data_IF_296000660710
#
_entry.id   IF_296000660710
#
_cell.length_a   1.000
_cell.length_b   1.000
_cell.length_c   1.000
_cell.angle_alpha   90.00
_cell.angle_beta   90.00
_cell.angle_gamma   90.00
#
_symmetry.space_group_name_H-M   'P 1'
#
loop_
_entity.id
_entity.type
_entity.pdbx_description
1 polymer ?
#
# COMPACT_ATOMS: atom_id res chain seq x y z
N UNK A 1 24.39 3.98 -25.73
CA UNK A 1 25.01 5.31 -26.13
C UNK A 1 23.51 5.73 -27.41
N UNK A 2 22.82 4.44 -27.63
CA UNK A 2 21.51 4.32 -28.69
C UNK A 2 20.38 5.61 -27.78
N UNK A 3 20.29 5.43 -26.14
CA UNK A 3 19.32 6.10 -25.37
C UNK A 3 19.75 8.08 -25.80
N UNK A 4 20.93 8.27 -25.47
CA UNK A 4 21.40 9.33 -25.21
C UNK A 4 21.32 10.11 -26.59
N UNK A 5 21.60 9.72 -27.67
CA UNK A 5 21.18 10.41 -28.94
C UNK A 5 19.90 10.66 -29.57
N UNK A 6 18.52 10.06 -28.85
CA UNK A 6 17.27 10.12 -28.87
C UNK A 6 17.01 10.93 -28.03
N UNK A 7 17.80 11.65 -27.09
CA UNK A 7 17.26 12.66 -25.88
C UNK A 7 18.38 13.85 -26.68
N UNK A 8 19.35 13.41 -27.35
CA UNK A 8 19.45 14.94 -27.91
C UNK A 8 18.53 15.71 -28.79
N UNK A 9 18.40 14.20 -30.03
CA UNK A 9 17.27 14.89 -30.86
C UNK A 9 16.69 15.65 -30.32
N UNK A 10 15.75 14.85 -28.91
CA UNK A 10 14.46 15.80 -28.59
C UNK A 10 14.71 17.02 -28.21
N UNK A 11 16.12 17.47 -27.34
CA UNK A 11 16.57 18.17 -26.82
C UNK A 11 16.70 19.42 -28.00
N UNK A 12 16.96 19.07 -29.25
CA UNK A 12 17.09 19.88 -30.41
C UNK A 12 16.25 20.46 -31.01
N UNK A 13 14.90 19.92 -31.21
CA UNK A 13 13.84 19.98 -31.67
C UNK A 13 13.04 21.16 -30.44
N UNK A 14 13.22 21.13 -29.43
CA UNK A 14 12.56 22.08 -28.65
C UNK A 14 12.82 23.48 -28.85
N UNK A 15 14.09 24.38 -29.59
CA UNK A 15 14.51 24.95 -30.03
C UNK A 15 13.88 25.36 -31.20
N UNK A 16 12.81 24.95 -31.84
CA UNK A 16 13.11 25.85 -33.14
C UNK A 16 11.42 26.49 -32.82
N UNK A 17 11.20 27.13 -31.75
CA UNK A 17 9.56 27.54 -31.21
C UNK A 17 9.42 29.21 -31.25
N UNK A 18 10.91 29.64 -32.00
CA UNK A 18 10.55 31.32 -31.97
C UNK A 18 10.01 31.44 -33.88
N UNK A 19 8.92 31.67 -34.05
CA UNK A 19 8.37 32.07 -35.52
C UNK A 19 9.51 32.90 -36.42
N UNK A 20 9.22 31.38 -37.23
CA UNK A 20 10.29 31.33 -38.52
C UNK A 20 9.97 32.13 -39.95
N UNK A 21 8.43 32.44 -39.66
CA UNK A 21 7.86 33.76 -40.45
C UNK A 21 7.92 35.22 -40.23
N UNK A 22 8.55 35.64 -38.86
CA UNK A 22 8.47 36.55 -38.09
C UNK A 22 9.76 37.01 -38.59
N UNK A 23 10.05 37.72 -39.94
CA UNK A 23 11.72 38.70 -39.44
C UNK A 23 11.26 40.18 -38.99
N UNK A 24 11.78 40.06 -37.26
CA UNK A 24 11.83 41.66 -37.06
C UNK A 24 12.11 42.51 -38.21
N UNK A 25 11.69 44.11 -38.48
CA UNK A 25 12.60 44.95 -37.98
C UNK A 25 14.19 45.19 -37.70
N UNK A 26 15.20 45.54 -38.22
CA UNK A 26 16.21 45.47 -38.11
C UNK A 26 16.23 46.95 -37.73
N UNK A 27 16.32 48.02 -36.67
CA UNK A 27 16.42 49.00 -36.59
C UNK A 27 17.95 49.92 -36.21
N UNK A 28 18.43 50.55 -36.32
CA UNK A 28 20.41 51.29 -35.56
C UNK A 28 19.97 52.49 -35.26
N UNK A 29 19.51 52.36 -33.92
CA UNK A 29 19.45 53.38 -32.74
C UNK A 29 21.07 53.13 -32.17
N UNK A 30 21.85 54.52 -32.01
CA UNK A 30 23.14 54.80 -31.13
C UNK A 30 24.23 53.80 -31.22
N UNK A 31 24.41 53.12 -32.62
CA UNK A 31 24.95 52.10 -32.96
C UNK A 31 24.46 50.55 -32.45
N UNK A 32 23.63 50.42 -31.87
CA UNK A 32 22.50 48.99 -31.55
C UNK A 32 21.70 48.90 -32.06
N UNK A 33 21.68 47.78 -32.72
CA UNK A 33 20.98 46.77 -33.16
C UNK A 33 19.74 46.12 -32.41
N UNK A 34 18.38 46.71 -32.71
CA UNK A 34 17.58 46.83 -31.77
C UNK A 34 16.13 46.25 -32.90
N UNK A 35 15.24 45.36 -32.93
CA UNK A 35 14.46 44.44 -33.47
C UNK A 35 13.14 44.51 -33.05
N UNK A 36 12.35 45.56 -34.10
CA UNK A 36 11.21 45.83 -33.82
C UNK A 36 9.76 45.27 -34.89
N UNK A 37 8.88 45.13 -34.35
CA UNK A 37 8.24 44.28 -34.66
C UNK A 37 6.80 45.41 -34.82
N UNK A 38 6.44 44.94 -35.91
CA UNK A 38 4.97 45.82 -36.46
C UNK A 38 3.93 45.51 -35.12
N UNK A 39 3.17 46.44 -34.78
CA UNK A 39 1.62 46.41 -34.22
C UNK A 39 0.96 45.03 -34.56
N UNK A 40 0.73 44.68 -35.49
CA UNK A 40 0.18 42.95 -36.05
C UNK A 40 1.19 42.66 -35.51
N UNK A 41 2.68 42.14 -35.88
CA UNK A 41 3.80 41.36 -35.31
C UNK A 41 3.65 40.82 -33.90
N UNK A 42 3.56 42.20 -33.26
CA UNK A 42 3.86 42.19 -31.49
C UNK A 42 2.31 41.46 -30.80
N UNK A 43 1.01 42.11 -31.57
CA UNK A 43 -0.10 41.26 -30.95
C UNK A 43 0.02 39.63 -31.62
N UNK A 44 0.38 39.46 -32.41
CA UNK A 44 0.16 38.07 -32.02
C UNK A 44 1.30 37.01 -31.66
N UNK A 45 2.27 37.76 -31.37
CA UNK A 45 3.56 37.38 -30.21
C UNK A 45 2.88 37.27 -28.82
N UNK A 46 1.81 38.13 -28.60
CA UNK A 46 1.54 38.70 -26.82
C UNK A 46 0.48 37.01 -26.86
N UNK A 47 -0.52 36.72 -27.90
CA UNK A 47 -1.30 35.63 -28.04
C UNK A 47 -1.11 34.48 -27.82
N UNK A 48 0.37 34.48 -28.43
CA UNK A 48 0.85 33.31 -29.17
C UNK A 48 2.08 32.50 -27.14
N UNK A 49 2.42 34.29 -26.43
CA UNK A 49 2.95 34.22 -24.96
C UNK A 49 1.82 33.89 -24.18
N UNK A 50 0.90 34.82 -24.13
CA UNK A 50 -0.26 34.33 -23.21
C UNK A 50 -1.46 33.08 -23.02
N UNK A 51 -0.92 32.21 -24.46
CA UNK A 51 -1.51 30.68 -24.63
C UNK A 51 -0.28 29.88 -24.02
N UNK A 52 1.10 30.04 -24.52
CA UNK A 52 2.27 29.41 -23.59
C UNK A 52 1.89 29.47 -22.46
N UNK A 53 1.79 30.74 -21.48
CA UNK A 53 1.49 30.76 -19.87
C UNK A 53 1.01 30.22 -19.68
N UNK A 54 -0.77 30.03 -20.59
CA UNK A 54 -1.91 29.20 -19.80
C UNK A 54 -1.99 27.56 -19.79
N UNK A 55 -1.23 27.18 -20.83
CA UNK A 55 -0.42 25.68 -20.98
C UNK A 55 0.17 25.76 -19.88
N UNK A 56 1.41 26.24 -19.58
CA UNK A 56 2.25 25.95 -18.87
C UNK A 56 1.89 25.59 -16.88
N UNK A 57 0.29 26.84 -16.88
CA UNK A 57 -0.14 26.82 -15.74
C UNK A 57 -1.11 25.32 -15.43
N UNK A 58 -1.39 25.40 -16.73
CA UNK A 58 -2.45 24.02 -16.88
C UNK A 58 -1.69 22.92 -16.67
N UNK A 59 -0.31 22.62 -16.88
CA UNK A 59 0.41 21.39 -16.83
C UNK A 59 0.68 21.45 -15.28
N UNK A 60 1.24 22.48 -15.20
CA UNK A 60 1.66 22.80 -13.42
C UNK A 60 0.52 21.73 -12.61
N UNK A 61 -0.56 22.47 -12.79
CA UNK A 61 -1.65 22.05 -11.89
C UNK A 61 -2.07 20.69 -12.34
N UNK A 62 -1.76 19.86 -13.54
CA UNK A 62 -2.23 18.49 -13.50
C UNK A 62 -0.87 18.10 -13.20
N UNK A 63 0.15 18.41 -13.47
CA UNK A 63 1.64 17.70 -12.40
C UNK A 63 1.00 17.47 -10.97
N UNK A 64 0.44 18.84 -10.18
CA UNK A 64 0.58 18.56 -8.65
C UNK A 64 -0.86 17.52 -8.21
N UNK A 65 -1.81 17.76 -9.09
CA UNK A 65 -2.79 17.20 -9.00
C UNK A 65 -2.80 15.59 -9.33
N UNK A 66 -1.67 15.23 -10.15
CA UNK A 66 -0.79 13.61 -10.70
C UNK A 66 -0.47 13.18 -9.15
N UNK A 67 0.72 13.77 -8.75
CA UNK A 67 1.12 13.58 -7.91
C UNK A 67 0.70 13.24 -6.67
N UNK A 68 -0.36 14.45 -5.98
CA UNK A 68 -1.26 14.08 -5.05
C UNK A 68 -1.82 12.79 -5.04
N UNK A 69 -2.37 12.41 -6.46
CA UNK A 69 -3.09 10.79 -6.42
C UNK A 69 -1.99 10.01 -5.94
N UNK A 70 -0.93 9.94 -7.07
CA UNK A 70 -0.25 9.25 -6.63
C UNK A 70 0.53 8.79 -4.97
N UNK A 71 0.71 9.66 -4.63
CA UNK A 71 0.99 9.73 -3.10
C UNK A 71 -0.46 9.11 -2.49
N UNK A 72 -1.69 9.14 -2.69
CA UNK A 72 -2.45 9.01 -1.92
C UNK A 72 -2.80 7.28 -2.20
N UNK A 73 -2.52 7.19 -3.43
CA UNK A 73 -2.94 5.51 -3.73
C UNK A 73 -1.58 4.55 -3.18
N UNK A 74 -0.15 5.35 -2.66
CA UNK A 74 0.98 4.37 -1.90
C UNK A 74 0.69 4.61 -0.54
N UNK A 75 -0.12 5.83 0.18
CA UNK A 75 -0.74 5.83 1.15
C UNK A 75 -1.53 4.83 1.84
N UNK A 76 -2.70 4.64 0.17
CA UNK A 76 -3.45 3.57 0.82
C UNK A 76 -3.18 1.97 0.50
N UNK A 77 -2.07 1.93 -0.60
CA UNK A 77 -1.95 0.23 -0.65
C UNK A 77 -0.53 -0.03 0.77
N UNK A 78 -0.19 0.92 1.28
CA UNK A 78 1.06 0.62 2.73
C UNK A 78 0.17 0.57 3.76
N UNK A 79 -1.67 1.15 3.82
CA UNK A 79 -2.73 1.04 4.73
C UNK A 79 -3.00 -0.50 4.71
N UNK A 80 -3.66 -0.94 3.30
CA UNK A 80 -3.99 -2.36 3.01
C UNK A 80 -3.07 -3.37 3.37
N UNK A 81 -1.35 -2.92 3.16
CA UNK A 81 -0.64 -4.02 3.42
C UNK A 81 -0.18 -4.30 5.48
N UNK A 82 -0.08 -3.35 5.75
CA UNK A 82 -0.51 -3.33 7.06
C UNK A 82 -1.55 -3.99 7.90
N UNK A 83 -2.84 -3.58 7.32
CA UNK A 83 -4.01 -4.79 7.78
C UNK A 83 -4.08 -5.99 7.34
N UNK A 84 -3.57 -6.00 6.11
CA UNK A 84 -3.09 -7.44 6.15
C UNK A 84 -2.42 -8.25 6.69
N UNK A 85 -1.18 -7.70 7.28
CA UNK A 85 -0.24 -8.12 8.04
C UNK A 85 -1.27 -8.60 9.77
N UNK A 86 -1.91 -7.47 10.03
CA UNK A 86 -2.58 -7.49 11.28
C UNK A 86 -3.64 -8.80 11.09
N UNK A 87 -4.12 -8.89 10.20
CA UNK A 87 -5.22 -10.34 10.03
C UNK A 87 -4.81 -11.11 9.75
N UNK A 88 -3.34 -11.64 9.36
CA UNK A 88 -2.69 -12.45 9.07
C UNK A 88 -1.84 -13.05 10.52
N UNK A 89 -1.78 -11.82 11.30
CA UNK A 89 -1.37 -12.28 13.04
C UNK A 89 -2.26 -12.33 13.50
N UNK A 90 -3.37 -12.21 13.17
CA UNK A 90 -4.75 -12.25 14.25
C UNK A 90 -5.16 -14.18 13.45
N UNK A 91 -5.37 -14.01 12.31
CA UNK A 91 -5.40 -15.72 12.20
C UNK A 91 -4.30 -16.88 12.60
N UNK A 92 -3.19 -16.66 12.91
CA UNK A 92 -2.03 -17.35 13.70
C UNK A 92 -2.52 -17.31 15.11
N UNK A 93 -2.84 -16.23 15.61
CA UNK A 93 -3.89 -16.47 17.14
C UNK A 93 -4.83 -17.06 17.31
N UNK A 94 -5.99 -16.93 16.56
CA UNK A 94 -6.92 -17.95 15.99
C UNK A 94 -6.25 -19.45 16.34
N UNK A 95 -5.77 -20.04 15.38
CA UNK A 95 -5.07 -21.18 15.00
C UNK A 95 -3.92 -21.89 16.02
N UNK A 96 -3.58 -20.78 16.71
CA UNK A 96 -3.14 -21.20 18.09
C UNK A 96 -4.10 -21.69 19.07
N UNK A 97 -4.69 -20.49 19.70
CA UNK A 97 -5.78 -20.83 20.47
C UNK A 97 -6.94 -21.99 20.14
N UNK A 98 -7.32 -22.44 18.81
CA UNK A 98 -8.03 -23.72 18.59
C UNK A 98 -6.76 -24.87 18.54
N UNK A 99 -5.78 -24.46 18.50
CA UNK A 99 -5.01 -25.78 19.21
C UNK A 99 -5.16 -26.17 20.49
N UNK A 100 -4.56 -24.95 21.60
CA UNK A 100 -4.61 -25.06 22.77
C UNK A 100 -6.05 -25.66 23.63
N UNK A 101 -7.54 -25.27 22.77
CA UNK A 101 -8.60 -26.01 23.16
C UNK A 101 -8.91 -27.07 22.61
N UNK A 102 -8.53 -27.76 21.69
CA UNK A 102 -8.52 -29.18 20.78
C UNK A 102 -7.26 -30.00 22.25
N UNK A 103 -6.17 -29.49 22.85
CA UNK A 103 -5.16 -29.91 23.51
C UNK A 103 -5.71 -29.64 24.90
N UNK A 104 -6.56 -29.05 25.75
CA UNK A 104 -7.34 -28.81 26.63
C UNK A 104 -8.54 -29.75 26.99
N UNK A 105 -8.95 -29.45 25.90
CA UNK A 105 -9.74 -31.01 25.74
C UNK A 105 -9.56 -32.24 25.67
N UNK A 106 -8.82 -32.92 25.11
CA UNK A 106 -8.48 -34.06 25.04
C UNK A 106 -7.70 -34.11 26.77
N UNK A 107 -7.55 -33.59 27.16
CA UNK A 107 -6.84 -33.73 28.56
C UNK A 107 -7.35 -33.84 29.01
N UNK A 108 -8.35 -32.91 29.27
CA UNK A 108 -10.23 -33.05 30.37
C UNK A 108 -11.20 -34.39 30.06
N UNK A 109 -10.80 -34.78 28.98
CA UNK A 109 -10.94 -36.46 28.14
C UNK A 109 -10.43 -37.26 29.06
N UNK A 110 -9.32 -36.94 29.01
CA UNK A 110 -8.08 -38.12 30.01
C UNK A 110 -8.32 -38.12 31.06
N UNK A 111 -8.70 -37.27 31.76
CA UNK A 111 -8.70 -36.88 33.04
C UNK A 111 -9.87 -37.26 33.41
N UNK A 112 -11.17 -37.29 32.90
CA UNK A 112 -12.60 -37.41 33.13
C UNK A 112 -12.43 -39.29 33.31
N UNK A 113 -11.70 -39.58 32.07
CA UNK A 113 -11.49 -41.15 32.09
C UNK A 113 -10.67 -41.85 33.57
N UNK A 114 -9.95 -41.42 33.93
CA UNK A 114 -9.09 -41.38 34.99
C UNK A 114 -9.88 -41.33 36.12
N UNK A 115 -11.06 -40.49 36.40
CA UNK A 115 -11.54 -40.01 37.47
C UNK A 115 -12.90 -41.20 37.63
N UNK A 116 -13.28 -41.29 36.09
CA UNK A 116 -14.27 -42.62 36.33
C UNK A 116 -13.59 -44.00 36.82
N UNK A 117 -12.28 -44.33 36.21
CA UNK A 117 -11.74 -45.68 36.53
C UNK A 117 -11.03 -45.42 38.51
N UNK A 118 -11.02 -44.42 38.27
CA UNK A 118 -11.06 -44.31 40.13
C UNK A 118 -12.04 -44.59 41.19
N UNK A 119 -13.30 -43.87 40.39
CA UNK A 119 -14.76 -43.87 41.05
C UNK A 119 -14.97 -45.56 41.44
N UNK A 120 -14.63 -46.12 39.70
CA UNK A 120 -15.21 -47.43 39.77
C UNK A 120 -14.36 -48.33 41.24
N UNK A 121 -12.78 -48.28 41.00
CA UNK A 121 -11.72 -48.99 41.76
C UNK A 121 -12.45 -48.31 43.11
N UNK A 122 -12.67 -47.55 43.88
CA UNK A 122 -13.19 -46.89 44.80
C UNK A 122 -14.73 -47.74 45.23
N UNK A 123 -15.20 -47.94 44.34
CA UNK A 123 -16.65 -48.58 44.47
C UNK A 123 -16.50 -50.60 44.92
N UNK A 124 -14.98 -50.72 44.19
CA UNK A 124 -14.62 -52.30 44.18
C UNK A 124 -14.40 -52.73 44.91
N UNK A 125 -13.39 -51.51 45.58
CA UNK A 125 -12.95 -51.93 46.75
C UNK A 125 -13.71 -51.80 48.25
N UNK A 126 -14.63 -51.18 48.17
CA UNK A 126 -15.78 -50.84 49.32
C UNK A 126 -16.75 -52.22 49.27
N UNK A 127 -17.06 -52.56 47.84
CA UNK A 127 -17.82 -53.72 47.37
C UNK A 127 -16.92 -55.26 48.69
N UNK A 128 -15.87 -55.32 47.88
CA UNK A 128 -14.93 -56.08 48.08
C UNK A 128 -14.95 -56.08 49.81
N UNK A 129 -14.87 -54.89 50.78
CA UNK A 129 -14.37 -54.66 52.13
C UNK A 129 -15.65 -55.55 52.60
N UNK A 130 -17.15 -54.94 52.50
CA UNK A 130 -18.23 -55.38 53.13
C UNK A 130 -18.35 -56.41 53.02
N UNK A 131 -17.84 -57.66 51.44
CA UNK A 131 -18.02 -58.59 51.63
C UNK A 131 -17.16 -59.72 52.56
N UNK A 132 -15.81 -59.14 52.51
CA UNK A 132 -14.73 -59.70 53.63
C UNK A 132 -15.58 -59.67 54.87
N UNK A 133 -16.23 -58.52 55.61
CA UNK A 133 -16.40 -58.50 56.89
C UNK A 133 -17.64 -59.28 56.85
N UNK A 134 -18.57 -59.41 56.13
CA UNK A 134 -19.79 -60.30 56.47
C UNK A 134 -19.03 -61.68 56.52
N UNK A 135 -17.94 -62.07 55.22
CA UNK A 135 -17.61 -63.47 55.84
C UNK A 135 -17.12 -63.71 57.12
N UNK A 136 -16.06 -62.46 57.69
CA UNK A 136 -15.96 -62.75 58.79
C UNK A 136 -16.48 -62.65 60.14
N UNK A 137 -17.87 -62.45 60.04
CA UNK A 137 -18.91 -62.30 60.48
C UNK A 137 -19.75 -63.58 61.10
N UNK A 138 -20.22 -64.32 59.90
CA UNK A 138 -20.58 -65.98 59.29
C UNK A 138 -19.83 -66.50 59.91
N UNK A 139 -18.71 -66.25 60.30
CA UNK A 139 -17.47 -67.54 61.05
C UNK A 139 -17.65 -67.84 62.35
#
# INVERSE_FOLDING_TARGET
MKKYIISAGIMMMSYFGISQDLTPQVLLIKNKKHFCFNSFQSKELAKLLEKGSYNDSLVTQLSITNNRLVDLLQKKDSLISFKNSQLYNYKGIIDNKEQHITVLNNIAKQTNQKLKKGKLHKMLLLGSLVVASTLLLSK
#
